data_IF_887417836336
#
_entry.id   IF_887417836336
#
_cell.length_a   1.000
_cell.length_b   1.000
_cell.length_c   1.000
_cell.angle_alpha   90.00
_cell.angle_beta   90.00
_cell.angle_gamma   90.00
#
_symmetry.space_group_name_H-M   'P 1'
#
loop_
_entity.id
_entity.type
_entity.pdbx_description
1 polymer ?
#
# COMPACT_ATOMS: atom_id res chain seq x y z
N UNK A 1 -9.61 15.83 -15.55
CA UNK A 1 -10.25 15.69 -14.03
C UNK A 1 -9.23 14.33 -14.09
N UNK A 2 -8.34 14.78 -12.86
CA UNK A 2 -7.22 14.08 -11.78
C UNK A 2 -7.88 12.58 -11.14
N UNK A 3 -7.30 11.46 -11.21
CA UNK A 3 -7.56 9.94 -10.76
C UNK A 3 -6.79 9.90 -10.05
N UNK A 4 -6.86 9.81 -8.44
CA UNK A 4 -6.16 9.64 -7.45
C UNK A 4 -6.73 7.59 -7.05
N UNK A 5 -5.66 7.04 -6.73
CA UNK A 5 -5.60 5.36 -5.92
C UNK A 5 -5.56 6.10 -4.72
N UNK A 6 -6.16 5.71 -3.50
CA UNK A 6 -5.60 5.75 -2.32
C UNK A 6 -5.44 4.07 -1.39
N UNK A 7 -4.56 3.68 -1.20
CA UNK A 7 -4.11 2.54 -0.73
C UNK A 7 -4.15 2.51 0.84
N UNK A 8 -5.00 2.19 1.56
CA UNK A 8 -5.53 2.17 3.01
C UNK A 8 -4.16 1.01 3.15
N UNK A 9 -3.53 1.06 4.14
CA UNK A 9 -2.39 0.55 5.25
C UNK A 9 -2.42 0.42 6.05
N UNK A 10 -3.13 -0.18 7.35
CA UNK A 10 -3.30 0.20 8.70
C UNK A 10 -2.15 -0.99 9.25
N UNK A 11 -1.47 -1.15 10.22
CA UNK A 11 -0.59 -1.59 11.11
C UNK A 11 -1.76 -2.79 11.79
N UNK A 12 -2.60 -2.14 12.11
CA UNK A 12 -3.62 -3.45 13.49
C UNK A 12 -4.08 -4.47 12.92
N UNK A 13 -3.38 -5.46 12.24
CA UNK A 13 -3.93 -6.67 11.89
C UNK A 13 -4.42 -7.36 12.92
N UNK A 14 -5.72 -7.80 13.65
CA UNK A 14 -5.65 -8.50 14.39
C UNK A 14 -4.97 -10.32 14.46
N UNK A 15 -5.44 -10.72 12.89
CA UNK A 15 -4.73 -12.07 12.63
C UNK A 15 -3.76 -12.28 12.30
N UNK A 16 -3.54 -11.06 11.74
CA UNK A 16 -2.11 -10.99 10.91
C UNK A 16 -1.18 -9.80 11.19
N UNK A 17 -0.62 -9.18 12.52
CA UNK A 17 -0.19 -8.26 12.34
C UNK A 17 1.23 -8.11 11.69
N UNK A 18 1.14 -6.36 11.19
CA UNK A 18 2.04 -5.92 10.56
C UNK A 18 2.09 -6.67 8.86
N UNK A 19 0.61 -6.95 8.56
CA UNK A 19 0.28 -7.79 7.22
C UNK A 19 0.75 -6.63 6.46
N UNK A 20 1.09 -5.39 6.25
CA UNK A 20 1.13 -4.53 5.38
C UNK A 20 2.62 -4.76 4.75
N UNK A 21 3.69 -4.70 6.15
CA UNK A 21 4.87 -4.54 6.34
C UNK A 21 5.35 -6.74 5.52
N UNK A 22 4.87 -7.51 5.85
CA UNK A 22 4.61 -8.50 5.87
C UNK A 22 5.52 -8.91 4.42
N UNK A 23 6.45 -9.66 4.46
CA UNK A 23 7.82 -9.89 3.24
C UNK A 23 6.77 -10.82 2.28
N UNK A 24 6.73 -10.37 1.23
CA UNK A 24 6.16 -11.28 -0.31
C UNK A 24 7.59 -11.03 -0.90
N UNK A 25 8.02 -12.18 -1.45
CA UNK A 25 9.70 -12.57 -2.13
C UNK A 25 10.08 -11.44 -2.14
N UNK A 26 10.81 -10.93 -0.77
CA UNK A 26 11.75 -9.96 -0.56
C UNK A 26 11.26 -8.23 -0.50
N UNK A 27 9.94 -8.07 -0.81
CA UNK A 27 9.16 -6.92 -0.37
C UNK A 27 8.11 -7.09 0.41
N UNK A 28 7.72 -5.68 1.27
CA UNK A 28 6.67 -5.62 1.66
C UNK A 28 5.42 -5.63 1.13
N UNK A 29 4.56 -6.35 1.72
CA UNK A 29 3.03 -6.83 1.16
C UNK A 29 2.35 -5.82 0.08
N UNK A 30 2.45 -4.33 0.95
CA UNK A 30 1.49 -2.55 0.37
C UNK A 30 2.71 -2.04 -1.12
N UNK A 31 3.84 -2.65 -0.49
CA UNK A 31 4.84 -2.16 -2.08
C UNK A 31 4.07 -2.71 -3.44
N UNK A 32 4.28 -4.40 -3.44
CA UNK A 32 3.16 -4.93 -4.67
C UNK A 32 2.16 -4.26 -4.65
N UNK A 33 1.40 -3.47 -3.65
CA UNK A 33 -0.06 -2.93 -4.15
C UNK A 33 0.23 -1.53 -4.75
N UNK A 34 1.09 -1.16 -4.49
CA UNK A 34 1.58 0.29 -4.94
C UNK A 34 2.55 -0.24 -6.49
N UNK A 35 3.23 -0.68 -6.67
CA UNK A 35 3.84 -1.05 -7.87
C UNK A 35 2.75 -1.42 -8.83
N UNK A 36 1.27 -2.02 -8.51
CA UNK A 36 0.37 -2.46 -9.78
C UNK A 36 -0.48 -1.22 -9.64
N UNK A 37 -0.68 -0.28 -8.58
CA UNK A 37 -1.70 0.38 -9.08
C UNK A 37 -0.18 1.93 -10.09
N UNK A 38 1.06 1.74 -9.73
CA UNK A 38 1.51 2.59 -10.37
C UNK A 38 1.71 2.41 -12.36
N UNK A 39 1.39 1.35 -12.50
CA UNK A 39 1.71 0.53 -13.61
C UNK A 39 -0.47 0.53 -14.52
N UNK A 40 -1.04 1.27 -13.76
CA UNK A 40 -2.59 1.71 -13.89
C UNK A 40 -2.24 2.32 -14.78
N UNK A 41 -2.70 2.47 -16.20
CA UNK A 41 -2.52 4.28 -16.99
C UNK A 41 -3.40 4.89 -17.03
N UNK A 42 -4.69 4.92 -16.42
CA UNK A 42 -5.67 5.70 -16.05
C UNK A 42 -5.25 6.47 -14.73
N UNK A 43 -4.11 6.30 -13.98
CA UNK A 43 -3.92 6.50 -12.90
C UNK A 43 -3.08 7.77 -12.33
N UNK A 44 -3.24 8.92 -12.26
CA UNK A 44 -2.42 10.22 -12.37
C UNK A 44 -1.61 10.23 -10.78
N UNK A 45 -2.27 9.81 -9.79
CA UNK A 45 -1.69 9.69 -9.11
C UNK A 45 -1.65 8.29 -7.70
N UNK A 46 -0.72 7.98 -6.63
CA UNK A 46 -1.05 6.82 -6.01
C UNK A 46 -0.56 7.37 -4.13
N UNK A 47 -1.30 7.22 -3.95
CA UNK A 47 -1.11 7.62 -2.53
C UNK A 47 -1.46 6.63 -1.27
N UNK A 48 -0.74 6.07 -0.44
CA UNK A 48 -0.84 5.02 0.79
C UNK A 48 -1.35 6.05 2.35
N UNK A 49 -2.31 5.77 2.51
CA UNK A 49 -2.84 5.88 3.74
C UNK A 49 -2.80 5.22 4.83
N UNK A 50 -1.53 5.25 6.11
CA UNK A 50 -1.43 4.80 7.14
C UNK A 50 -1.72 5.40 8.22
N UNK A 51 -2.06 4.52 9.52
CA UNK A 51 -1.89 5.05 11.05
C UNK A 51 -0.31 5.00 11.45
N UNK A 52 0.33 4.14 10.79
CA UNK A 52 1.73 3.87 11.91
C UNK A 52 2.76 4.79 10.43
N UNK A 53 3.71 4.76 11.37
CA UNK A 53 5.15 5.56 10.97
C UNK A 53 5.90 4.40 10.53
N UNK A 54 6.07 3.10 10.73
CA UNK A 54 6.85 1.66 9.82
C UNK A 54 5.77 1.38 8.50
N UNK A 55 4.96 2.39 8.10
CA UNK A 55 4.81 2.06 6.92
C UNK A 55 4.52 3.42 5.93
N UNK A 56 4.64 4.40 6.59
CA UNK A 56 5.03 5.62 5.47
C UNK A 56 6.20 5.62 4.66
#
# INVERSE_FOLDING_TARGET
>A
MIRVAVIPARYGSTRFPGKALAPIRGRPMVAWVVRAALAARRLDQVLVATDDERIA
#
